data_IF_503527283701
#
_entry.id   IF_503527283701
#
_cell.length_a   1.000
_cell.length_b   1.000
_cell.length_c   1.000
_cell.angle_alpha   90.00
_cell.angle_beta   90.00
_cell.angle_gamma   90.00
#
_symmetry.space_group_name_H-M   'P 1'
#
loop_
_entity.id
_entity.type
_entity.pdbx_description
1 polymer ?
#
# COMPACT_ATOMS: atom_id res chain seq x y z
N UNK A 1 3.18 -15.68 -12.76
CA UNK A 1 1.82 -15.50 -12.10
C UNK A 1 1.64 -14.35 -11.71
N UNK A 2 -0.05 -13.70 -12.07
CA UNK A 2 -0.67 -12.58 -11.81
C UNK A 2 -1.23 -12.47 -10.58
N UNK A 3 -0.63 -11.45 -9.57
CA UNK A 3 -1.22 -11.19 -8.43
C UNK A 3 -2.01 -10.02 -7.91
N UNK A 4 -2.87 -9.90 -7.76
CA UNK A 4 -3.89 -8.48 -7.80
C UNK A 4 -4.58 -8.59 -6.48
N UNK A 5 -5.35 -7.25 -6.17
CA UNK A 5 -6.23 -6.68 -5.07
C UNK A 5 -7.96 -6.91 -5.98
N UNK A 6 -8.55 -7.78 -5.34
CA UNK A 6 -9.77 -7.59 -5.45
C UNK A 6 -10.49 -6.28 -4.18
N UNK A 7 -11.00 -5.78 -4.75
CA UNK A 7 -12.18 -4.61 -3.84
C UNK A 7 -13.49 -4.99 -3.82
N UNK A 8 -14.22 -5.28 -2.43
CA UNK A 8 -15.74 -5.90 -2.51
C UNK A 8 -16.47 -4.51 -2.47
N UNK A 9 -16.17 -3.97 -1.51
CA UNK A 9 -16.80 -2.67 -1.47
C UNK A 9 -15.95 -1.35 -1.47
N UNK A 10 -16.48 0.11 -2.31
CA UNK A 10 -15.77 1.05 -2.65
C UNK A 10 -17.16 2.21 -1.58
N UNK A 11 -16.57 2.63 -0.89
CA UNK A 11 -17.47 3.90 -0.63
C UNK A 11 -16.67 5.24 -0.89
N UNK A 12 -17.14 6.07 -1.75
CA UNK A 12 -16.69 7.62 -1.78
C UNK A 12 -17.43 8.39 -1.04
N UNK A 13 -16.22 9.13 0.19
CA UNK A 13 -16.74 9.88 0.76
C UNK A 13 -16.42 11.35 -0.12
N UNK A 14 -17.37 12.29 -0.56
CA UNK A 14 -17.26 13.66 -0.83
C UNK A 14 -17.09 14.44 0.51
N UNK A 15 -15.99 15.10 0.51
CA UNK A 15 -15.88 15.96 1.70
C UNK A 15 -15.87 17.48 1.53
N UNK A 16 -16.13 17.75 0.14
CA UNK A 16 -15.95 19.27 -0.78
C UNK A 16 -16.90 20.08 -0.20
N UNK A 17 -17.90 19.90 0.97
CA UNK A 17 -18.55 20.29 1.71
C UNK A 17 -18.32 20.83 3.37
N UNK A 18 -17.38 19.88 3.50
CA UNK A 18 -16.71 19.94 5.00
C UNK A 18 -16.21 20.79 5.43
N UNK A 19 -16.23 22.03 6.12
CA UNK A 19 -14.84 22.98 6.81
C UNK A 19 -14.31 22.64 6.59
N UNK A 20 -13.68 21.41 7.70
CA UNK A 20 -12.19 20.99 7.68
C UNK A 20 -11.39 21.06 6.35
N UNK A 21 -12.02 20.40 5.05
CA UNK A 21 -11.21 20.03 3.94
C UNK A 21 -9.79 20.78 3.81
N UNK A 22 -10.84 22.29 3.28
CA UNK A 22 -9.34 23.50 3.39
C UNK A 22 -8.39 23.04 4.16
N UNK A 23 -8.06 23.25 4.95
CA UNK A 23 -7.21 22.74 6.32
C UNK A 23 -6.13 21.71 5.66
N UNK A 24 -6.72 20.74 5.34
CA UNK A 24 -6.04 19.65 5.27
C UNK A 24 -5.88 19.24 3.88
N UNK A 25 -5.86 19.94 2.43
CA UNK A 25 -5.93 19.68 1.18
C UNK A 25 -4.07 19.76 1.01
N UNK A 26 -3.29 20.01 2.04
CA UNK A 26 -2.45 19.65 1.73
C UNK A 26 -1.59 18.88 2.88
N UNK A 27 -2.11 17.96 3.67
CA UNK A 27 -1.66 17.45 4.86
C UNK A 27 -1.11 16.35 4.62
N UNK A 28 -0.32 15.72 5.29
CA UNK A 28 1.11 14.84 4.82
C UNK A 28 0.77 13.79 6.09
N UNK A 29 1.70 12.55 6.33
CA UNK A 29 1.20 11.89 7.55
C UNK A 29 1.33 12.12 8.77
N UNK A 30 2.20 13.62 9.23
CA UNK A 30 2.12 13.84 10.08
C UNK A 30 0.68 14.26 10.85
N UNK A 31 0.02 14.48 9.95
CA UNK A 31 -1.54 14.83 9.75
C UNK A 31 -2.88 13.90 9.98
N UNK A 32 -2.10 12.64 9.20
CA UNK A 32 -3.32 11.61 8.87
C UNK A 32 -4.06 11.59 10.51
N UNK A 33 -4.02 11.96 11.04
CA UNK A 33 -5.12 11.82 12.22
C UNK A 33 -5.88 13.00 12.65
N UNK A 34 -5.67 13.83 12.09
CA UNK A 34 -6.69 15.06 11.29
C UNK A 34 -7.48 14.71 10.38
N UNK A 35 -7.44 13.68 9.19
CA UNK A 35 -7.78 13.50 8.29
C UNK A 35 -8.67 12.01 8.62
N UNK A 36 -8.32 11.54 9.56
CA UNK A 36 -9.45 10.37 10.23
C UNK A 36 -10.10 10.96 10.99
N UNK A 37 -9.99 12.34 12.09
CA UNK A 37 -10.95 12.49 12.66
C UNK A 37 -12.04 14.08 12.20
N UNK A 38 -11.44 14.39 11.32
CA UNK A 38 -12.13 15.54 10.57
C UNK A 38 -13.07 15.07 9.45
N UNK A 39 -12.43 14.84 8.30
CA UNK A 39 -13.08 13.64 6.88
C UNK A 39 -13.70 13.09 6.57
N UNK A 40 -13.51 12.11 7.85
CA UNK A 40 -14.02 10.63 7.85
C UNK A 40 -13.19 9.69 7.76
N UNK A 41 -13.46 8.18 8.54
CA UNK A 41 -12.56 6.74 8.49
C UNK A 41 -13.56 5.78 8.88
N UNK A 42 -13.15 5.07 8.14
CA UNK A 42 -13.91 3.32 8.44
C UNK A 42 -12.79 2.84 8.59
N UNK A 43 -13.14 2.09 9.86
CA UNK A 43 -12.51 0.64 10.88
C UNK A 43 -12.58 -0.55 9.94
N UNK A 44 -11.30 -0.96 10.22
CA UNK A 44 -10.89 -1.91 9.87
C UNK A 44 -11.19 -2.04 7.99
N UNK A 45 -10.42 -0.99 7.10
CA UNK A 45 -11.06 -1.08 6.17
C UNK A 45 -9.51 0.26 5.53
N UNK A 46 -9.15 0.25 4.56
CA UNK A 46 -7.77 0.95 3.87
C UNK A 46 -9.00 2.57 3.59
N UNK A 47 -8.35 3.63 4.22
CA UNK A 47 -9.11 5.08 4.00
C UNK A 47 -8.15 5.80 2.89
N UNK A 48 -8.29 6.04 1.91
CA UNK A 48 -7.36 6.77 0.74
C UNK A 48 -8.04 8.10 0.90
N UNK A 49 -7.64 9.21 0.94
CA UNK A 49 -7.12 10.55 0.78
C UNK A 49 -6.68 11.07 -0.45
N UNK A 50 -7.57 11.68 -1.38
CA UNK A 50 -7.12 12.62 -2.50
C UNK A 50 -7.21 13.86 -2.19
N UNK A 51 -5.74 14.74 -2.20
CA UNK A 51 -5.30 15.95 -1.87
C UNK A 51 -4.78 16.59 -2.60
N UNK A 52 -4.46 18.26 -3.07
CA UNK A 52 -4.24 18.64 -3.73
C UNK A 52 -2.57 18.83 -3.89
N UNK A 53 -2.05 18.82 -3.03
CA UNK A 53 -0.86 18.72 -2.56
C UNK A 53 0.07 17.95 -1.45
N UNK A 54 -0.14 16.49 -1.42
CA UNK A 54 0.47 16.08 0.35
C UNK A 54 1.84 16.15 0.11
N UNK A 55 2.63 16.78 -0.98
CA UNK A 55 4.30 17.12 -0.61
C UNK A 55 5.04 15.76 -1.30
N UNK A 56 4.20 14.38 -1.93
CA UNK A 56 5.14 13.69 -2.70
C UNK A 56 3.59 12.70 -3.53
N UNK A 57 3.56 11.95 -4.50
CA UNK A 57 2.56 11.92 -4.71
C UNK A 57 1.75 10.75 -3.93
N UNK A 58 2.20 10.11 -3.26
CA UNK A 58 1.24 9.20 -2.28
C UNK A 58 2.13 9.21 -0.66
N UNK A 59 1.37 8.57 0.04
CA UNK A 59 2.23 7.99 1.14
C UNK A 59 1.15 7.14 1.89
N UNK A 60 1.85 5.82 2.46
CA UNK A 60 0.90 4.63 3.30
C UNK A 60 1.67 5.58 4.43
N UNK A 61 0.82 5.99 5.29
CA UNK A 61 0.98 6.35 6.75
C UNK A 61 0.71 5.62 8.12
N UNK A 62 0.12 4.15 7.87
CA UNK A 62 0.21 3.35 9.08
C UNK A 62 -1.31 3.64 9.11
N UNK A 63 -1.57 2.50 10.17
CA UNK A 63 -3.29 3.01 10.45
C UNK A 63 -4.21 2.60 9.89
N UNK A 64 -4.48 2.10 8.41
CA UNK A 64 -5.25 2.04 7.33
C UNK A 64 -5.53 3.35 6.63
N UNK A 65 -4.62 4.47 6.87
CA UNK A 65 -4.47 5.55 6.29
C UNK A 65 -3.58 5.65 4.73
N UNK A 66 -3.89 5.77 4.00
CA UNK A 66 -2.94 6.25 2.76
C UNK A 66 -3.62 7.91 2.20
N UNK A 67 -2.41 8.21 1.44
CA UNK A 67 -2.58 9.57 1.08
C UNK A 67 -2.11 9.27 -0.33
N UNK A 68 -3.14 10.43 -1.05
CA UNK A 68 -2.31 10.59 -2.49
C UNK A 68 -2.36 11.59 -3.26
N UNK A 69 -1.57 12.39 -3.91
CA UNK A 69 -2.03 13.88 -4.53
C UNK A 69 -2.90 13.44 -5.82
N UNK A 70 -3.57 14.78 -6.01
CA UNK A 70 -4.89 14.39 -7.08
C UNK A 70 -4.25 14.50 -7.97
N UNK A 71 -3.18 14.88 -8.57
CA UNK A 71 -2.47 14.38 -9.71
C UNK A 71 -1.77 13.15 -9.65
N UNK A 72 -1.65 11.97 -8.76
CA UNK A 72 -0.89 10.98 -8.55
C UNK A 72 -1.81 10.20 -9.83
N UNK A 73 -0.36 9.59 -10.40
CA UNK A 73 -1.02 8.36 -11.53
C UNK A 73 -1.45 6.59 -10.47
N UNK A 74 -2.16 6.32 -11.56
CA UNK A 74 -2.59 4.83 -10.49
C UNK A 74 -1.77 3.67 -9.95
N UNK A 75 -0.48 3.94 -10.62
CA UNK A 75 0.86 3.24 -10.07
C UNK A 75 0.98 3.69 -9.15
N UNK A 76 1.17 4.73 -8.68
CA UNK A 76 1.52 5.23 -7.11
C UNK A 76 0.97 4.88 -5.77
N UNK A 77 -0.92 5.07 -6.48
CA UNK A 77 -1.75 4.48 -5.67
C UNK A 77 -1.74 3.31 -5.17
N UNK A 78 -1.34 2.18 -6.33
CA UNK A 78 -1.08 0.77 -6.41
C UNK A 78 0.35 0.75 -5.32
N UNK A 79 1.18 1.10 -5.26
CA UNK A 79 2.46 1.42 -4.80
C UNK A 79 2.36 1.49 -3.01
N UNK A 80 1.35 2.45 -2.80
CA UNK A 80 1.28 2.62 -1.45
C UNK A 80 0.21 1.94 -0.71
N UNK A 81 -0.97 0.95 -1.89
CA UNK A 81 -1.26 -0.58 -1.54
C UNK A 81 -0.30 -1.53 -1.19
N UNK A 82 0.89 -1.44 -2.03
CA UNK A 82 1.88 -2.45 -1.48
C UNK A 82 2.51 -2.34 0.32
N UNK A 83 2.87 -0.85 0.42
CA UNK A 83 3.05 -0.81 1.64
C UNK A 83 1.92 -0.91 2.84
N UNK A 84 0.64 -0.56 2.45
CA UNK A 84 -0.40 -1.30 3.09
C UNK A 84 -0.18 -3.03 2.94
N UNK A 85 0.49 -3.41 2.79
CA UNK A 85 0.42 -4.72 2.25
C UNK A 85 1.32 -5.42 2.49
N UNK A 86 2.24 -4.53 3.51
CA UNK A 86 3.43 -5.13 4.40
C UNK A 86 4.63 -5.37 3.67
N UNK A 87 4.37 -4.50 2.07
CA UNK A 87 5.72 -4.25 1.72
C UNK A 87 6.95 -3.02 1.58
N UNK A 88 7.95 -3.40 1.59
CA UNK A 88 8.53 -2.08 1.65
C UNK A 88 9.34 -1.71 -0.01
N UNK A 89 10.21 -0.78 0.13
CA UNK A 89 10.98 -0.40 -1.11
C UNK A 89 11.92 -1.44 -1.89
N UNK A 90 12.04 -1.49 -2.87
CA UNK A 90 12.83 -2.35 -3.55
C UNK A 90 14.00 -2.19 -3.91
N UNK A 91 13.95 -0.89 -3.79
CA UNK A 91 15.85 -0.04 -4.38
C UNK A 91 17.20 -1.36 -4.10
N UNK A 92 17.84 -1.36 -5.08
CA UNK A 92 19.23 -2.31 -5.17
C UNK A 92 19.06 -3.28 -4.92
N UNK A 93 17.77 -4.23 -4.75
CA UNK A 93 17.61 -5.58 -4.21
C UNK A 93 17.84 -6.20 -5.85
N UNK A 94 19.35 -7.26 -6.01
CA UNK A 94 19.23 -7.67 -6.99
C UNK A 94 17.86 -9.06 -7.22
N UNK A 95 18.05 -8.65 -8.73
CA UNK A 95 16.89 -9.68 -9.25
C UNK A 95 15.82 -8.93 -9.99
N UNK A 96 15.51 -8.19 -8.84
CA UNK A 96 13.72 -7.52 -8.89
C UNK A 96 14.49 -6.02 -10.25
N UNK A 97 13.74 -5.67 -11.12
CA UNK A 97 13.46 -4.38 -12.21
C UNK A 97 13.16 -3.45 -11.62
N UNK A 98 13.68 -2.54 -11.83
CA UNK A 98 13.28 -0.97 -12.08
C UNK A 98 11.53 -0.43 -11.89
N UNK A 99 11.28 -1.63 -13.05
CA UNK A 99 9.83 -1.59 -13.09
C UNK A 99 8.99 -1.97 -12.08
N UNK A 100 9.77 -2.81 -11.20
CA UNK A 100 8.66 -3.71 -9.90
C UNK A 100 7.76 -1.99 -9.47
N UNK A 101 6.76 -2.65 -8.54
CA UNK A 101 5.90 -1.72 -8.29
C UNK A 101 6.32 -0.92 -6.89
N UNK A 102 7.50 -1.65 -6.21
CA UNK A 102 7.57 -1.00 -4.90
C UNK A 102 8.95 -0.25 -4.91
N UNK A 103 9.40 0.34 -6.42
CA UNK A 103 10.63 1.12 -6.29
C UNK A 103 10.11 2.30 -6.06
N UNK A 104 11.16 2.59 -5.20
CA UNK A 104 10.78 4.61 -4.91
C UNK A 104 10.31 5.52 -6.10
N UNK A 105 10.01 6.15 -6.17
CA UNK A 105 9.94 7.54 -7.07
C UNK A 105 9.73 7.41 -8.78
N UNK A 106 9.35 5.89 -9.45
CA UNK A 106 9.61 5.61 -10.88
C UNK A 106 8.22 5.93 -10.75
N UNK A 107 8.40 6.10 -12.46
CA UNK A 107 7.00 5.75 -13.54
C UNK A 107 7.26 4.89 -14.01
N UNK A 108 5.83 4.09 -15.04
CA UNK A 108 5.91 2.66 -15.70
C UNK A 108 6.45 1.78 -14.78
N UNK A 109 5.57 1.61 -13.57
CA UNK A 109 5.39 0.05 -12.60
C UNK A 109 5.17 -0.92 -13.00
N UNK A 110 5.07 -2.15 -13.20
CA UNK A 110 4.22 -3.15 -14.18
C UNK A 110 4.81 -4.51 -13.52
N UNK A 111 5.09 -4.44 -12.65
CA UNK A 111 5.26 -6.07 -11.88
C UNK A 111 6.02 -6.12 -10.81
N UNK A 112 5.02 -6.94 -9.84
CA UNK A 112 5.77 -7.43 -8.71
C UNK A 112 6.03 -9.01 -8.42
N UNK A 113 7.01 -9.47 -7.44
CA UNK A 113 7.62 -10.53 -7.52
C UNK A 113 6.71 -11.80 -6.78
N UNK A 114 6.77 -13.05 -7.15
CA UNK A 114 5.91 -14.03 -6.50
C UNK A 114 6.13 -13.72 -4.63
N UNK A 115 7.26 -13.73 -4.60
CA UNK A 115 7.75 -13.36 -3.41
C UNK A 115 7.06 -12.16 -2.43
N UNK A 116 6.69 -11.08 -2.89
CA UNK A 116 5.85 -9.77 -2.70
C UNK A 116 4.94 -10.14 -2.66
N UNK A 117 4.00 -11.23 -3.33
CA UNK A 117 2.36 -11.55 -3.14
C UNK A 117 2.75 -12.21 -2.19
N UNK A 118 3.25 -13.67 -2.01
CA UNK A 118 3.40 -14.24 -1.25
C UNK A 118 3.04 -13.52 0.55
N UNK A 119 4.44 -12.43 0.52
CA UNK A 119 4.11 -11.84 1.81
C UNK A 119 2.93 -10.94 2.16
N UNK A 120 2.05 -10.08 0.78
CA UNK A 120 0.90 -9.45 0.91
C UNK A 120 0.04 -10.43 1.33
N UNK A 121 -0.29 -11.86 1.26
CA UNK A 121 -0.93 -12.47 1.47
C UNK A 121 -0.73 -12.82 2.91
N UNK A 122 0.71 -13.24 3.71
CA UNK A 122 0.96 -14.38 4.66
C UNK A 122 1.23 -13.47 5.78
N UNK A 123 1.99 -12.16 5.67
CA UNK A 123 2.28 -11.18 6.47
C UNK A 123 1.20 -10.47 7.59
N UNK A 124 1.73 -10.98 8.98
CA UNK A 124 0.55 -10.69 9.73
C UNK A 124 0.49 -9.07 9.44
N UNK A 125 1.74 -8.29 9.20
CA UNK A 125 1.33 -6.75 9.42
C UNK A 125 0.87 -6.27 7.98
N UNK A 126 0.28 -7.57 6.59
CA UNK A 126 -0.40 -7.04 5.73
C UNK A 126 -1.77 -6.95 6.21
N UNK A 127 -2.49 -5.20 5.84
CA UNK A 127 -3.78 -4.94 6.45
C UNK A 127 -4.81 -6.48 5.31
N UNK A 128 -4.74 -7.02 4.92
CA UNK A 128 -5.43 -8.11 4.64
C UNK A 128 -5.68 -8.80 5.87
N UNK A 129 -4.39 -9.30 6.62
CA UNK A 129 -4.33 -9.80 7.67
C UNK A 129 -4.65 -9.33 9.41
N UNK A 130 -4.65 -8.04 9.41
CA UNK A 130 -4.53 -7.27 10.21
C UNK A 130 -5.69 -6.61 10.54
N UNK A 131 -6.63 -6.28 9.42
CA UNK A 131 -7.89 -6.13 9.14
C UNK A 131 -8.95 -7.34 9.57
N UNK A 132 -8.41 -8.63 9.58
CA UNK A 132 -8.93 -9.85 9.70
C UNK A 132 -9.75 -9.87 8.23
N UNK A 133 -9.45 -9.25 7.38
CA UNK A 133 -10.01 -9.86 5.99
C UNK A 133 -9.96 -11.43 5.47
N UNK A 134 -8.47 -11.76 5.98
CA UNK A 134 -8.44 -13.25 5.99
C UNK A 134 -8.12 -13.77 7.34
N UNK A 135 -8.68 -15.00 7.56
CA UNK A 135 -8.53 -15.95 8.41
C UNK A 135 -7.84 -16.72 8.90
N UNK A 136 -6.87 -17.24 7.55
CA UNK A 136 -6.31 -18.01 7.23
C UNK A 136 -4.29 -17.98 7.91
N UNK A 137 -4.12 -18.96 8.29
CA UNK A 137 -2.91 -18.56 9.10
C UNK A 137 -1.72 -17.84 8.72
N UNK A 138 -1.22 -16.75 9.56
CA UNK A 138 -0.12 -15.97 9.07
C UNK A 138 1.21 -16.34 9.18
N UNK A 139 1.96 -15.94 8.72
CA UNK A 139 3.37 -16.20 8.55
C UNK A 139 4.12 -15.10 8.30
N UNK A 140 5.27 -14.75 10.06
CA UNK A 140 5.72 -13.53 10.04
C UNK A 140 7.52 -13.70 8.68
N UNK A 141 6.94 -12.94 7.72
CA UNK A 141 8.10 -12.89 6.41
C UNK A 141 8.55 -11.32 6.52
N UNK A 142 8.98 -10.71 6.98
CA UNK A 142 9.49 -9.37 6.86
C UNK A 142 10.15 -9.30 5.50
N UNK A 143 10.29 -8.06 4.87
CA UNK A 143 11.88 -8.12 3.51
C UNK A 143 12.74 -7.95 4.38
N UNK A 144 13.97 -8.94 3.65
CA UNK A 144 14.81 -9.36 3.39
C UNK A 144 15.33 -10.69 4.64
N UNK A 145 13.89 -10.90 5.20
CA UNK A 145 14.11 -12.70 5.74
C UNK A 145 13.65 -13.39 4.42
N UNK A 146 14.95 -14.23 4.20
CA UNK A 146 15.56 -14.91 3.42
C UNK A 146 15.42 -16.65 4.11
N UNK A 147 14.60 -17.42 4.10
CA UNK A 147 14.64 -19.04 4.22
C UNK A 147 13.87 -19.80 3.63
N UNK A 148 13.57 -21.23 3.98
CA UNK A 148 12.47 -22.18 3.84
C UNK A 148 11.08 -21.81 3.87
N UNK A 149 10.94 -20.86 4.92
CA UNK A 149 9.82 -20.89 4.96
C UNK A 149 9.28 -19.12 4.61
N UNK A 150 10.15 -18.52 4.37
CA UNK A 150 9.48 -16.78 3.40
C UNK A 150 10.75 -17.21 2.63
N UNK A 151 10.40 -16.93 1.22
CA UNK A 151 11.62 -17.02 0.09
C UNK A 151 11.97 -15.90 0.13
N UNK A 152 13.00 -15.72 -0.70
CA UNK A 152 13.26 -14.36 -1.40
C UNK A 152 12.24 -13.52 -1.77
N UNK A 153 12.28 -12.14 -1.67
CA UNK A 153 11.85 -11.25 -2.58
C UNK A 153 12.01 -11.63 -4.28
N UNK A 154 13.39 -11.65 -4.22
CA UNK A 154 13.34 -11.85 -5.65
C UNK A 154 13.61 -13.13 -6.54
N UNK A 155 13.09 -13.95 -5.43
CA UNK A 155 13.03 -15.50 -5.76
C UNK A 155 11.46 -16.14 -5.40
N UNK A 156 10.85 -16.07 -6.73
CA UNK A 156 9.66 -17.18 -7.10
C UNK A 156 9.87 -17.00 -8.18
N UNK A 157 10.42 -18.04 -9.04
CA UNK A 157 10.30 -17.70 -10.72
C UNK A 157 9.16 -19.00 -10.74
N UNK A 158 8.11 -18.25 -12.05
CA UNK A 158 7.63 -18.94 -12.23
C UNK A 158 7.67 -20.63 -12.25
N UNK A 159 6.82 -21.05 -11.87
CA UNK A 159 6.50 -22.81 -12.09
C UNK A 159 7.09 -22.91 -14.03
N UNK A 160 7.98 -23.06 -14.14
CA UNK A 160 8.06 -23.88 -15.66
C UNK A 160 6.75 -24.47 -16.42
#
# INVERSE_FOLDING_TARGET
MNCGIGFQTIAINNSTQDPDTAALLNANCAQAANLRNQIGFTAGQLNVYYLNNPGARGWWCGNNTIIIGATADNESLAHEFGHALSLGHTNNIAGIPNTNLMVTGGTGRNSITEGQCFRCNVNPGSTLNANGIRTEPTRNCPDGTTNNTCPDLALDVTPE
#
